data_IF_065665923060
#
_entry.id   IF_065665923060
#
_cell.length_a   1.000
_cell.length_b   1.000
_cell.length_c   1.000
_cell.angle_alpha   90.00
_cell.angle_beta   90.00
_cell.angle_gamma   90.00
#
_symmetry.space_group_name_H-M   'P 1'
#
loop_
_entity.id
_entity.type
_entity.pdbx_description
1 polymer ?
#
# COMPACT_ATOMS: atom_id res chain seq x y z
N UNK A 1 -12.02 0.71 11.92
CA UNK A 1 -11.03 0.76 12.07
C UNK A 1 -10.19 1.37 13.42
N UNK A 2 -9.20 1.21 13.50
CA UNK A 2 -8.42 2.53 14.34
C UNK A 2 -8.16 3.32 13.90
N UNK A 3 -7.96 4.64 14.30
CA UNK A 3 -7.80 5.85 13.47
C UNK A 3 -6.42 6.11 12.55
N UNK A 4 -5.64 5.48 13.28
CA UNK A 4 -4.53 5.05 12.57
C UNK A 4 -4.44 3.36 11.72
N UNK A 5 -4.79 4.10 10.16
CA UNK A 5 -4.80 2.62 9.21
C UNK A 5 -4.48 3.10 7.85
N UNK A 6 -3.40 2.86 7.35
CA UNK A 6 -3.53 2.94 5.60
C UNK A 6 -3.95 2.46 4.48
N UNK A 7 -5.12 1.95 4.81
CA UNK A 7 -5.61 1.19 4.28
C UNK A 7 -6.84 2.04 3.25
N UNK A 8 -6.65 1.88 2.27
CA UNK A 8 -7.36 2.49 1.16
C UNK A 8 -8.99 1.80 0.64
N UNK A 9 -8.76 0.36 1.17
CA UNK A 9 -9.75 -0.52 1.24
C UNK A 9 -9.86 -1.19 -0.43
N UNK A 10 -8.43 -1.07 -0.77
CA UNK A 10 -8.47 -2.13 -1.70
C UNK A 10 -7.35 -3.24 -1.07
N UNK A 11 -8.30 -4.42 -1.07
CA UNK A 11 -8.27 -5.67 -0.22
C UNK A 11 -7.57 -7.15 -1.47
N UNK A 12 -6.50 -6.13 -2.16
CA UNK A 12 -5.69 -7.00 -3.01
C UNK A 12 -4.35 -7.74 -2.73
N UNK A 13 -4.12 -9.12 -2.31
CA UNK A 13 -2.36 -9.22 -2.16
C UNK A 13 -1.69 -9.60 -3.53
N UNK A 14 -1.00 -8.96 -3.56
CA UNK A 14 -0.08 -9.66 -4.90
C UNK A 14 0.94 -11.17 -4.45
N UNK A 15 0.60 -12.20 -5.15
CA UNK A 15 1.33 -12.86 -4.54
C UNK A 15 2.71 -13.26 -4.90
N UNK A 16 3.13 -12.30 -6.36
CA UNK A 16 4.42 -11.85 -6.50
C UNK A 16 5.75 -11.12 -5.81
N UNK A 17 4.70 -10.08 -4.67
CA UNK A 17 5.69 -9.28 -3.85
C UNK A 17 5.12 -9.85 -2.42
N UNK A 18 3.99 -10.56 -2.57
CA UNK A 18 3.44 -10.71 -0.88
C UNK A 18 3.22 -9.62 -0.68
N UNK A 19 2.66 -8.20 -0.78
CA UNK A 19 2.13 -7.07 -0.56
C UNK A 19 0.93 -6.53 -0.91
N UNK A 20 0.02 -6.49 -0.06
CA UNK A 20 -1.23 -5.41 -0.17
C UNK A 20 -1.00 -4.39 -1.41
N UNK A 21 -1.49 -4.35 -2.71
CA UNK A 21 -1.38 -3.26 -4.01
C UNK A 21 -1.75 -2.01 -3.46
N UNK A 22 -2.50 -1.77 -2.68
CA UNK A 22 -3.13 -0.43 -2.35
C UNK A 22 -2.40 0.17 -1.28
N UNK A 23 -2.04 -0.73 0.09
CA UNK A 23 -1.38 -0.21 1.02
C UNK A 23 -0.14 -0.26 1.21
N UNK A 24 0.71 -1.73 0.59
CA UNK A 24 2.15 -2.14 0.98
C UNK A 24 1.92 -2.82 2.09
N UNK A 25 1.10 -3.32 2.43
CA UNK A 25 1.36 -4.18 3.95
C UNK A 25 1.09 -5.82 3.90
N UNK A 26 2.08 -6.66 4.64
CA UNK A 26 1.85 -7.71 4.21
C UNK A 26 0.89 -8.33 4.68
N UNK A 27 -0.29 -9.53 4.32
CA UNK A 27 -0.48 -10.63 4.83
C UNK A 27 -0.39 -10.72 6.25
N UNK A 28 0.71 -10.46 6.94
CA UNK A 28 0.39 -11.12 8.52
C UNK A 28 0.50 -9.75 9.03
N UNK A 29 0.96 -8.49 8.36
CA UNK A 29 0.78 -7.11 9.22
C UNK A 29 -0.44 -6.54 9.20
N UNK A 30 -1.62 -7.27 7.81
CA UNK A 30 -3.00 -7.19 8.18
C UNK A 30 -3.46 -7.72 9.21
N UNK A 31 -3.64 -9.23 9.25
CA UNK A 31 -3.77 -9.91 10.53
C UNK A 31 -3.53 -9.44 12.13
N UNK A 32 -2.59 -9.24 11.62
CA UNK A 32 -2.43 -8.69 13.16
C UNK A 32 -2.63 -7.18 13.06
N UNK A 33 -3.48 -6.56 12.40
CA UNK A 33 -3.42 -4.77 12.76
C UNK A 33 -4.05 -4.25 14.45
N UNK A 34 -4.92 -5.01 14.23
CA UNK A 34 -5.74 -4.90 15.71
C UNK A 34 -5.30 -4.70 17.00
N UNK A 35 -4.12 -5.64 16.92
CA UNK A 35 -3.59 -5.78 17.94
C UNK A 35 -1.95 -5.17 18.39
N UNK A 36 -2.04 -4.49 17.11
CA UNK A 36 -0.53 -3.94 17.22
C UNK A 36 -0.72 -2.33 17.96
N UNK A 37 0.31 -1.75 18.91
CA UNK A 37 -0.06 -0.66 19.51
C UNK A 37 0.35 0.47 18.20
N UNK A 38 -0.09 1.56 19.21
CA UNK A 38 0.18 2.83 17.95
C UNK A 38 1.57 3.01 17.36
N UNK A 39 2.52 3.32 18.05
CA UNK A 39 4.14 3.08 17.91
C UNK A 39 4.15 1.87 16.85
N UNK A 40 3.88 0.90 16.93
CA UNK A 40 4.47 -0.19 16.37
C UNK A 40 3.88 0.02 14.31
N UNK A 41 2.34 0.65 14.58
CA UNK A 41 1.54 0.89 13.79
C UNK A 41 2.30 1.68 12.64
N UNK A 42 2.50 3.22 13.87
CA UNK A 42 3.53 4.06 13.07
C UNK A 42 4.71 3.78 12.43
N UNK A 43 5.83 2.70 12.95
CA UNK A 43 6.60 2.02 12.20
C UNK A 43 6.65 1.45 10.89
N UNK A 44 5.50 0.46 10.98
CA UNK A 44 5.12 -0.08 9.72
C UNK A 44 4.83 0.90 8.81
N UNK A 45 3.78 2.11 9.03
CA UNK A 45 3.41 3.35 7.96
C UNK A 45 4.41 3.76 7.55
N UNK A 46 5.70 3.85 8.35
CA UNK A 46 7.07 4.91 7.48
C UNK A 46 7.27 4.06 6.75
N UNK A 47 7.23 2.60 6.47
CA UNK A 47 7.89 1.81 5.50
C UNK A 47 7.30 1.94 4.03
N UNK A 48 6.15 1.43 3.87
CA UNK A 48 5.16 1.17 3.32
C UNK A 48 4.95 2.34 1.52
N UNK A 49 5.55 3.23 1.65
CA UNK A 49 5.46 4.21 0.50
C UNK A 49 6.81 3.50 -0.23
N UNK A 50 8.23 2.99 0.58
CA UNK A 50 8.69 2.55 0.02
C UNK A 50 8.73 1.59 -0.78
N UNK A 51 8.30 0.71 0.40
CA UNK A 51 7.72 -1.04 -0.48
C UNK A 51 6.93 -1.00 -2.02
N UNK A 52 5.87 0.14 -1.47
CA UNK A 52 4.90 0.91 -2.98
C UNK A 52 5.70 0.74 -4.10
N UNK A 53 6.51 1.74 -3.75
CA UNK A 53 7.40 2.48 -5.07
C UNK A 53 8.58 1.04 -5.72
N UNK A 54 9.10 0.38 -4.89
CA UNK A 54 9.69 -0.60 -5.17
C UNK A 54 9.02 -1.72 -5.88
N UNK A 55 7.75 -2.03 -5.72
CA UNK A 55 7.39 -3.35 -6.19
C UNK A 55 5.89 -3.12 -7.06
N UNK A 56 5.48 -1.63 -7.10
CA UNK A 56 5.03 -1.40 -8.04
C UNK A 56 5.11 0.24 -8.35
N UNK A 57 6.25 0.04 -9.23
CA UNK A 57 6.74 1.26 -10.04
C UNK A 57 5.61 1.82 -11.03
N UNK A 58 5.15 3.11 -10.87
CA UNK A 58 4.16 3.78 -11.31
C UNK A 58 4.52 3.78 -12.78
N UNK A 59 3.35 3.60 -13.87
CA UNK A 59 3.41 3.20 -14.98
C UNK A 59 3.86 5.14 -15.16
N UNK A 60 4.51 4.93 -16.45
CA UNK A 60 5.05 6.30 -16.92
C UNK A 60 3.60 6.83 -17.45
N UNK A 61 3.06 8.56 -17.38
CA UNK A 61 2.49 9.07 -17.46
C UNK A 61 2.08 8.48 -18.85
N UNK A 62 1.10 7.73 -19.28
CA UNK A 62 0.90 7.06 -20.58
C UNK A 62 0.45 9.30 -21.20
N UNK A 63 1.18 9.41 -22.55
CA UNK A 63 1.01 10.99 -22.82
C UNK A 63 -0.87 11.20 -23.21
N UNK A 64 -1.56 11.89 -22.66
CA UNK A 64 -2.87 12.23 -22.80
C UNK A 64 -3.44 12.31 -24.45
N UNK A 65 -4.26 11.65 -24.34
CA UNK A 65 -4.49 11.57 -26.09
C UNK A 65 -4.60 13.28 -26.66
N UNK A 66 -3.72 13.50 -27.49
CA UNK A 66 -3.66 14.79 -28.24
C UNK A 66 -4.93 15.60 -28.19
N UNK A 67 -5.76 16.65 -27.52
CA UNK A 67 -6.78 16.54 -27.91
C UNK A 67 -7.28 17.66 -29.75
N UNK A 68 -8.11 16.18 -30.20
CA UNK A 68 -8.62 16.29 -31.42
C UNK A 68 -8.85 17.38 -31.89
N UNK A 69 -8.08 18.24 -32.45
CA UNK A 69 -8.29 19.41 -33.21
C UNK A 69 -9.16 19.65 -34.43
#
# INVERSE_FOLDING_TARGET
MPASSPCIRLCVLDPATGLCEGCGRTGDEIAAWGSLSEPERLRIMAGLPARLAASYPEPEPEPAPAALA
#
